data_IF_500663462402
#
_entry.id   IF_500663462402
#
_cell.length_a   1.000
_cell.length_b   1.000
_cell.length_c   1.000
_cell.angle_alpha   90.00
_cell.angle_beta   90.00
_cell.angle_gamma   90.00
#
_symmetry.space_group_name_H-M   'P 1'
#
loop_
_entity.id
_entity.type
_entity.pdbx_description
1 polymer ?
#
# COMPACT_ATOMS: atom_id res chain seq x y z
N UNK A 1 30.09 -7.14 -17.06
CA UNK A 1 28.50 -7.25 -15.88
C UNK A 1 28.10 -8.33 -17.00
N UNK A 2 27.24 -8.79 -16.35
CA UNK A 2 27.20 -10.68 -17.01
C UNK A 2 25.75 -9.89 -17.70
N UNK A 3 24.98 -9.98 -16.95
CA UNK A 3 23.65 -9.51 -16.63
C UNK A 3 22.92 -7.92 -16.60
N UNK A 4 21.98 -7.50 -17.82
CA UNK A 4 21.69 -5.96 -17.40
C UNK A 4 20.09 -6.40 -17.63
N UNK A 5 19.34 -5.34 -16.82
CA UNK A 5 17.89 -5.21 -16.79
C UNK A 5 17.68 -4.05 -16.58
N UNK A 6 16.87 -3.35 -17.82
CA UNK A 6 16.20 -2.22 -18.45
C UNK A 6 14.94 -2.12 -17.94
N UNK A 7 14.01 -1.34 -17.21
CA UNK A 7 13.09 -1.04 -16.67
C UNK A 7 12.65 0.50 -17.01
N UNK A 8 11.49 0.19 -17.77
CA UNK A 8 10.74 2.14 -17.79
C UNK A 8 10.59 2.89 -16.88
N UNK A 9 10.02 1.67 -15.63
CA UNK A 9 9.58 2.93 -14.20
C UNK A 9 9.67 1.54 -13.19
N UNK A 10 10.00 1.77 -11.73
CA UNK A 10 9.31 1.00 -11.26
C UNK A 10 8.29 1.12 -10.14
N UNK A 11 7.13 1.83 -10.57
CA UNK A 11 6.06 1.74 -10.13
C UNK A 11 5.13 1.55 -10.95
N UNK A 12 4.02 0.68 -11.14
CA UNK A 12 2.91 0.10 -11.64
C UNK A 12 1.64 0.06 -11.21
N UNK A 13 0.67 0.88 -11.69
CA UNK A 13 -0.59 1.46 -11.27
C UNK A 13 -1.62 0.25 -11.16
N UNK A 14 -1.87 -0.47 -10.12
CA UNK A 14 -3.37 -0.71 -10.06
C UNK A 14 -4.69 -0.19 -9.59
N UNK A 15 -5.07 0.03 -11.60
CA UNK A 15 -6.38 0.66 -12.27
C UNK A 15 -7.95 0.03 -11.00
N UNK A 16 -7.75 -1.36 -10.26
CA UNK A 16 -9.06 -2.08 -10.11
C UNK A 16 -9.87 -3.27 -11.34
N UNK A 17 -9.63 -2.92 -12.54
CA UNK A 17 -9.89 -3.25 -13.95
C UNK A 17 -9.08 -4.14 -14.36
N UNK A 18 -7.52 -3.57 -14.31
CA UNK A 18 -6.26 -3.93 -14.78
C UNK A 18 -5.25 -3.25 -14.05
N UNK A 19 -3.63 -4.08 -13.92
CA UNK A 19 -2.93 -3.91 -13.55
C UNK A 19 -1.67 -3.33 -14.92
N UNK A 20 -0.97 -1.91 -14.66
CA UNK A 20 -0.08 -1.39 -15.57
C UNK A 20 0.95 -3.09 -16.11
N UNK A 21 0.75 -3.25 -17.07
CA UNK A 21 2.17 -4.55 -17.56
C UNK A 21 3.70 -4.21 -17.15
N UNK A 22 4.42 -5.06 -16.38
CA UNK A 22 5.61 -4.87 -16.62
C UNK A 22 6.41 -5.48 -18.01
N UNK A 23 6.97 -4.15 -18.58
CA UNK A 23 7.80 -4.28 -19.92
C UNK A 23 9.15 -4.21 -19.72
N UNK A 24 9.88 -4.84 -19.90
CA UNK A 24 11.15 -4.85 -19.72
C UNK A 24 12.29 -5.38 -21.27
N UNK A 25 13.83 -4.94 -21.18
CA UNK A 25 14.63 -5.35 -22.07
C UNK A 25 15.50 -5.79 -20.96
N UNK A 26 16.37 -7.19 -21.11
CA UNK A 26 17.87 -7.59 -20.73
C UNK A 26 18.66 -7.31 -21.47
N UNK A 27 20.02 -6.93 -21.32
CA UNK A 27 21.29 -7.07 -22.36
C UNK A 27 22.01 -8.21 -21.56
N UNK A 28 21.93 -9.33 -22.30
CA UNK A 28 23.15 -10.63 -21.93
C UNK A 28 24.81 -10.22 -22.90
N UNK A 29 25.46 -10.89 -21.77
CA UNK A 29 26.86 -11.06 -23.06
C UNK A 29 27.19 -12.13 -23.22
N UNK A 30 27.11 -12.65 -24.91
CA UNK A 30 26.87 -13.21 -25.17
C UNK A 30 28.29 -14.39 -25.19
N UNK A 31 29.58 -13.73 -24.88
CA UNK A 31 30.68 -14.51 -24.06
C UNK A 31 29.95 -15.95 -22.99
N UNK A 32 29.71 -15.03 -22.27
CA UNK A 32 28.80 -15.69 -21.10
C UNK A 32 27.57 -16.48 -21.10
N UNK A 33 26.63 -16.13 -21.91
CA UNK A 33 25.66 -16.71 -21.92
C UNK A 33 26.01 -18.50 -22.67
N UNK A 34 27.14 -18.48 -23.27
CA UNK A 34 27.14 -20.30 -23.98
C UNK A 34 26.03 -21.00 -24.12
N UNK A 35 26.13 -22.22 -23.45
CA UNK A 35 25.04 -23.39 -23.31
C UNK A 35 23.65 -22.85 -22.27
N UNK A 36 23.48 -22.12 -21.87
CA UNK A 36 22.71 -21.71 -20.93
C UNK A 36 21.59 -20.53 -21.70
N UNK A 37 20.43 -20.65 -20.47
CA UNK A 37 19.44 -19.79 -20.50
C UNK A 37 19.17 -18.48 -19.95
N UNK A 38 18.08 -17.36 -20.53
CA UNK A 38 17.95 -16.59 -19.33
C UNK A 38 16.79 -16.57 -19.39
N UNK A 39 16.80 -16.37 -17.69
CA UNK A 39 15.13 -16.50 -17.06
C UNK A 39 14.73 -15.06 -16.26
N UNK A 40 13.92 -14.64 -16.68
CA UNK A 40 13.58 -13.74 -15.92
C UNK A 40 11.97 -14.13 -14.72
N UNK A 41 12.27 -13.47 -13.25
CA UNK A 41 10.80 -13.95 -12.52
C UNK A 41 10.34 -12.67 -11.55
N UNK A 42 9.25 -12.91 -12.02
CA UNK A 42 8.58 -11.58 -11.24
C UNK A 42 8.24 -12.76 -10.14
N UNK A 43 8.50 -12.01 -8.97
CA UNK A 43 7.88 -12.68 -7.71
C UNK A 43 7.01 -11.60 -6.52
N UNK A 44 6.22 -11.87 -5.95
CA UNK A 44 4.98 -11.20 -4.86
C UNK A 44 5.52 -11.68 -3.94
N UNK A 45 6.29 -11.23 -2.86
CA UNK A 45 6.85 -12.08 -1.80
C UNK A 45 6.25 -11.48 -0.30
N UNK A 46 5.28 -12.03 0.27
CA UNK A 46 4.85 -11.38 1.86
C UNK A 46 6.18 -12.03 3.03
N UNK A 47 6.60 -10.97 3.13
CA UNK A 47 7.69 -11.40 4.45
C UNK A 47 6.87 -10.73 6.19
N UNK A 48 7.21 -11.17 6.70
CA UNK A 48 7.01 -11.53 8.50
C UNK A 48 7.78 -11.88 9.07
N UNK A 49 8.29 -11.05 10.48
CA UNK A 49 8.99 -11.35 11.59
C UNK A 49 10.21 -10.76 11.84
N UNK A 50 11.61 -11.00 12.42
CA UNK A 50 13.01 -10.74 12.22
C UNK A 50 13.48 -11.41 11.85
N UNK A 51 14.79 -11.00 10.99
CA UNK A 51 15.86 -12.12 9.99
C UNK A 51 16.03 -13.22 11.24
N UNK A 52 16.29 -12.86 12.31
CA UNK A 52 16.91 -13.55 13.29
C UNK A 52 16.28 -15.04 13.67
N UNK A 53 15.15 -14.90 13.42
CA UNK A 53 13.90 -16.50 14.44
C UNK A 53 14.35 -17.30 13.17
N UNK A 54 14.66 -17.54 11.82
CA UNK A 54 15.17 -18.29 10.71
C UNK A 54 15.79 -19.54 11.88
N UNK A 55 16.48 -19.25 12.40
CA UNK A 55 17.42 -20.19 13.09
C UNK A 55 16.38 -21.44 13.87
N UNK A 56 14.64 -20.77 14.35
CA UNK A 56 14.15 -21.59 14.61
C UNK A 56 12.82 -21.93 14.02
N UNK A 57 13.37 -22.10 12.80
CA UNK A 57 12.37 -22.83 11.59
C UNK A 57 11.06 -22.26 11.27
N UNK A 58 10.85 -21.34 11.73
CA UNK A 58 9.61 -20.49 10.88
C UNK A 58 10.15 -19.47 10.03
N UNK A 59 9.69 -20.18 8.62
CA UNK A 59 10.17 -19.35 7.30
C UNK A 59 8.91 -17.67 7.26
N UNK A 60 10.36 -16.66 7.51
CA UNK A 60 9.85 -15.62 7.28
C UNK A 60 9.35 -15.32 5.63
N UNK A 61 9.10 -15.77 4.66
CA UNK A 61 8.91 -15.30 3.70
C UNK A 61 8.23 -16.24 2.98
N UNK A 62 7.03 -15.52 2.40
CA UNK A 62 5.67 -16.59 1.90
C UNK A 62 5.95 -16.01 0.23
N UNK A 63 6.51 -16.63 -0.67
CA UNK A 63 6.21 -15.98 -2.12
C UNK A 63 4.48 -16.47 -2.28
N UNK A 64 3.73 -15.35 -2.64
CA UNK A 64 2.33 -15.16 -2.87
C UNK A 64 2.23 -15.69 -4.60
N UNK A 65 3.20 -15.20 -5.14
CA UNK A 65 3.24 -15.37 -6.78
C UNK A 65 4.35 -15.65 -7.55
N UNK A 66 4.84 -16.41 -8.00
CA UNK A 66 5.88 -16.36 -8.91
C UNK A 66 5.57 -16.65 -10.23
N UNK A 67 6.12 -15.80 -11.23
CA UNK A 67 6.18 -16.08 -12.59
C UNK A 67 7.29 -16.04 -13.18
N UNK A 68 7.89 -16.87 -14.15
CA UNK A 68 8.62 -17.11 -14.71
C UNK A 68 8.75 -16.52 -16.36
N UNK A 69 9.70 -16.02 -17.14
CA UNK A 69 9.99 -15.92 -18.32
C UNK A 69 11.08 -16.29 -19.23
N UNK A 70 11.21 -16.77 -20.21
CA UNK A 70 12.03 -17.14 -20.47
C UNK A 70 12.94 -16.20 -21.76
N UNK A 71 13.67 -15.41 -21.26
CA UNK A 71 13.83 -14.48 -22.53
C UNK A 71 14.51 -14.92 -23.53
N UNK A 72 15.93 -15.76 -23.15
CA UNK A 72 16.87 -16.54 -24.19
C UNK A 72 16.75 -17.98 -24.02
N UNK A 73 16.88 -18.89 -24.85
CA UNK A 73 16.49 -18.45 -26.11
C UNK A 73 14.46 -17.79 -26.23
N UNK A 74 14.23 -17.77 -27.69
CA UNK A 74 12.79 -16.95 -27.19
C UNK A 74 12.04 -17.84 -27.57
N UNK A 75 10.84 -18.13 -27.02
CA UNK A 75 9.98 -19.28 -27.01
C UNK A 75 9.20 -18.63 -28.01
N UNK A 76 8.82 -19.32 -29.05
CA UNK A 76 7.50 -19.02 -29.74
C UNK A 76 5.92 -18.59 -29.30
N UNK A 77 5.74 -19.48 -28.68
CA UNK A 77 4.38 -19.40 -28.02
C UNK A 77 3.86 -17.93 -27.14
N UNK A 78 5.36 -17.71 -26.42
CA UNK A 78 5.20 -16.39 -25.58
C UNK A 78 6.11 -15.30 -26.27
N UNK A 79 5.68 -15.14 -27.49
CA UNK A 79 6.02 -13.79 -28.29
C UNK A 79 4.30 -13.00 -27.83
N UNK A 80 4.49 -11.79 -27.66
CA UNK A 80 4.14 -10.71 -27.53
C UNK A 80 4.30 -9.30 -28.44
N UNK A 81 3.61 -8.79 -29.06
CA UNK A 81 3.90 -7.45 -29.82
C UNK A 81 4.75 -6.33 -28.49
N UNK A 82 6.18 -5.98 -29.33
CA UNK A 82 7.18 -5.17 -28.14
C UNK A 82 6.08 -3.98 -27.89
N UNK A 83 6.41 -3.15 -26.83
CA UNK A 83 5.76 -2.10 -26.54
C UNK A 83 7.07 -0.68 -27.02
N UNK A 84 6.46 0.13 -26.79
CA UNK A 84 7.03 1.54 -27.65
C UNK A 84 8.35 1.75 -26.81
N UNK A 85 8.70 1.51 -25.99
CA UNK A 85 9.49 1.80 -24.96
C UNK A 85 10.77 0.22 -25.42
N UNK A 86 10.04 -1.09 -25.37
CA UNK A 86 10.92 -2.25 -26.03
C UNK A 86 11.46 -2.19 -27.45
N UNK A 87 10.84 -1.20 -28.29
CA UNK A 87 11.42 -1.04 -29.38
C UNK A 87 12.92 -0.21 -29.65
N UNK A 88 12.51 0.49 -29.00
CA UNK A 88 13.46 1.64 -28.84
C UNK A 88 14.76 1.62 -28.10
N UNK A 89 14.58 0.54 -27.38
CA UNK A 89 15.67 -0.03 -26.35
C UNK A 89 16.18 -1.18 -27.40
N UNK A 90 15.87 -2.28 -27.84
CA UNK A 90 16.22 -3.42 -28.87
C UNK A 90 16.88 -2.74 -29.88
N UNK A 91 16.52 -1.50 -30.53
CA UNK A 91 17.04 -0.70 -31.49
C UNK A 91 18.82 0.07 -31.39
N UNK A 92 18.69 0.29 -29.85
CA UNK A 92 19.81 0.92 -29.20
C UNK A 92 20.65 -0.13 -28.74
N UNK A 93 20.30 -1.00 -27.93
CA UNK A 93 21.14 -1.90 -27.77
C UNK A 93 21.71 -3.11 -28.58
N UNK A 94 21.32 -3.14 -29.19
CA UNK A 94 21.35 -3.99 -30.16
C UNK A 94 21.20 -5.62 -30.27
N UNK A 95 21.62 -6.54 -31.11
CA UNK A 95 21.02 -7.98 -30.99
C UNK A 95 21.06 -9.00 -30.28
N UNK A 96 21.79 -8.27 -28.92
CA UNK A 96 21.86 -9.17 -27.53
C UNK A 96 20.80 -9.03 -26.65
N UNK A 97 20.21 -7.90 -26.77
CA UNK A 97 19.04 -7.29 -25.83
C UNK A 97 17.95 -8.16 -26.78
N UNK A 98 16.89 -8.90 -25.66
CA UNK A 98 15.85 -9.62 -25.33
C UNK A 98 14.51 -8.70 -24.37
N UNK A 99 13.74 -9.04 -24.88
CA UNK A 99 12.29 -8.41 -24.55
C UNK A 99 11.49 -9.56 -23.59
N UNK A 100 11.45 -8.70 -22.44
CA UNK A 100 10.78 -9.39 -21.64
C UNK A 100 9.30 -8.26 -20.89
N UNK A 101 8.00 -9.28 -20.73
CA UNK A 101 6.86 -8.84 -19.94
C UNK A 101 6.53 -9.87 -18.77
N UNK A 102 5.50 -8.67 -18.24
CA UNK A 102 4.57 -9.52 -17.36
C UNK A 102 3.50 -9.24 -17.02
N UNK A 103 2.57 -9.83 -16.90
CA UNK A 103 1.03 -9.22 -16.72
C UNK A 103 0.61 -9.53 -15.10
N UNK A 104 0.51 -8.37 -13.58
CA UNK A 104 0.33 -8.86 -12.27
C UNK A 104 -1.13 -9.48 -12.55
N UNK A 105 -1.52 -10.04 -11.81
CA UNK A 105 -2.74 -10.58 -11.29
C UNK A 105 -3.52 -9.50 -10.19
N UNK A 106 -4.53 -9.22 -10.72
CA UNK A 106 -5.31 -8.14 -10.00
C UNK A 106 -5.68 -8.53 -8.27
N UNK A 107 -5.94 -9.70 -7.97
CA UNK A 107 -6.06 -10.14 -6.69
C UNK A 107 -4.26 -10.51 -5.15
N UNK A 108 -3.41 -10.26 -6.26
CA UNK A 108 -2.49 -9.40 -5.30
C UNK A 108 -2.23 -8.33 -5.04
N UNK A 109 -1.63 -8.34 -3.47
CA UNK A 109 -2.24 -7.23 -2.26
C UNK A 109 -0.88 -6.12 -3.24
N UNK A 110 -1.45 -4.91 -3.09
CA UNK A 110 -0.42 -3.76 -3.46
C UNK A 110 1.04 -3.66 -2.34
N UNK A 111 2.08 -3.20 -2.92
CA UNK A 111 3.50 -3.00 -2.23
C UNK A 111 2.91 -1.73 -0.75
N UNK A 112 2.94 -3.08 0.42
CA UNK A 112 2.90 -2.22 1.58
C UNK A 112 3.94 -2.42 2.69
N UNK A 113 5.17 -1.74 3.40
CA UNK A 113 5.73 -2.10 4.50
C UNK A 113 5.17 -1.71 5.37
N UNK A 114 5.17 -2.35 6.38
CA UNK A 114 5.19 -1.88 7.89
C UNK A 114 6.45 -1.25 8.58
N UNK A 115 6.21 -0.01 9.14
CA UNK A 115 7.57 0.74 9.66
C UNK A 115 8.28 -0.28 11.10
N UNK A 116 9.65 -0.29 11.12
CA UNK A 116 10.03 -1.55 11.84
C UNK A 116 10.35 -0.22 13.54
N UNK A 117 10.51 -1.13 14.35
CA UNK A 117 10.92 -0.45 15.25
C UNK A 117 12.04 -0.18 15.62
N UNK A 118 12.83 1.39 16.47
CA UNK A 118 14.19 1.45 16.26
C UNK A 118 15.27 0.53 16.85
N UNK A 119 14.58 -0.73 17.45
CA UNK A 119 15.16 -1.98 17.91
C UNK A 119 14.77 -3.13 16.86
N UNK A 120 14.12 -3.07 15.81
CA UNK A 120 13.86 -3.66 14.89
C UNK A 120 15.01 -3.77 13.80
N UNK A 121 16.08 -5.25 13.45
CA UNK A 121 17.06 -5.05 12.60
C UNK A 121 16.93 -5.96 11.14
N UNK A 122 16.90 -5.33 10.50
CA UNK A 122 17.05 -6.33 9.23
C UNK A 122 15.62 -5.55 8.02
N UNK A 123 14.96 -6.79 7.49
CA UNK A 123 14.41 -6.16 6.38
C UNK A 123 13.17 -6.23 6.86
N UNK A 124 12.24 -4.88 6.43
CA UNK A 124 10.77 -4.76 7.25
C UNK A 124 9.87 -5.68 6.74
N UNK A 125 8.94 -5.89 7.48
CA UNK A 125 7.69 -7.04 7.47
C UNK A 125 6.89 -6.05 6.32
N UNK A 126 6.68 -6.66 4.97
CA UNK A 126 5.65 -6.37 4.16
C UNK A 126 5.34 -7.21 3.03
N UNK A 127 4.55 -6.52 2.01
CA UNK A 127 4.77 -7.00 0.45
C UNK A 127 5.40 -6.12 -0.24
N UNK A 128 6.63 -6.92 -1.14
CA UNK A 128 7.35 -6.66 -2.11
C UNK A 128 7.27 -7.54 -3.42
N UNK A 129 7.52 -6.68 -4.02
CA UNK A 129 7.45 -7.19 -5.63
C UNK A 129 8.89 -7.15 -6.35
N UNK A 130 9.78 -8.25 -7.05
CA UNK A 130 11.22 -8.46 -7.17
C UNK A 130 10.90 -9.08 -8.34
N UNK A 131 11.41 -8.36 -9.42
CA UNK A 131 11.62 -8.93 -10.66
C UNK A 131 13.34 -9.13 -10.60
N UNK A 132 13.77 -10.91 -10.52
CA UNK A 132 14.81 -11.33 -10.45
C UNK A 132 15.13 -12.04 -12.18
N UNK A 133 16.53 -10.83 -12.51
CA UNK A 133 16.94 -11.66 -14.11
C UNK A 133 18.40 -12.72 -13.55
N UNK A 134 18.48 -13.84 -14.34
CA UNK A 134 19.44 -15.02 -14.48
C UNK A 134 19.65 -15.65 -15.16
N UNK A 135 21.07 -15.78 -15.59
CA UNK A 135 21.59 -17.54 -16.27
C UNK A 135 21.46 -18.69 -15.38
N UNK A 136 21.05 -19.76 -16.17
CA UNK A 136 20.74 -20.89 -15.95
C UNK A 136 20.38 -21.76 -16.63
N UNK A 137 21.07 -23.27 -16.72
CA UNK A 137 20.81 -24.09 -17.40
C UNK A 137 19.38 -24.78 -17.44
N UNK A 138 18.45 -24.73 -16.25
CA UNK A 138 17.11 -25.08 -15.84
C UNK A 138 16.53 -24.48 -15.17
N UNK A 139 15.42 -23.90 -15.19
CA UNK A 139 14.55 -23.27 -13.50
C UNK A 139 14.99 -23.59 -12.47
N UNK A 140 15.24 -24.92 -12.24
CA UNK A 140 15.28 -25.32 -11.12
C UNK A 140 17.04 -25.01 -10.46
N UNK A 141 17.68 -24.84 -11.37
CA UNK A 141 18.65 -24.55 -10.69
C UNK A 141 19.17 -23.40 -9.53
N UNK A 142 19.82 -23.87 -8.83
CA UNK A 142 19.97 -23.03 -7.38
C UNK A 142 20.60 -21.79 -7.91
N UNK A 143 19.84 -20.34 -8.32
CA UNK A 143 20.25 -19.07 -8.54
C UNK A 143 21.84 -18.26 -7.74
N UNK A 144 23.17 -18.58 -8.49
CA UNK A 144 23.76 -17.79 -7.97
C UNK A 144 23.31 -16.48 -7.98
N UNK A 145 23.93 -15.45 -6.60
CA UNK A 145 23.83 -14.05 -6.21
C UNK A 145 24.98 -13.03 -7.60
N UNK A 146 26.00 -13.98 -7.74
CA UNK A 146 27.11 -13.00 -8.92
C UNK A 146 26.53 -12.98 -10.16
N UNK A 147 25.70 -14.07 -10.73
CA UNK A 147 24.88 -14.43 -12.13
C UNK A 147 23.60 -13.59 -12.03
N UNK A 148 22.96 -12.69 -11.08
CA UNK A 148 21.46 -12.37 -11.12
C UNK A 148 21.62 -10.89 -10.85
N UNK A 149 20.94 -10.63 -11.53
CA UNK A 149 20.55 -9.61 -10.73
C UNK A 149 19.17 -9.14 -10.28
N UNK A 150 18.65 -8.16 -9.26
CA UNK A 150 17.44 -8.22 -8.61
C UNK A 150 17.05 -6.41 -9.02
N UNK A 151 15.96 -6.04 -8.86
CA UNK A 151 15.23 -5.07 -9.02
C UNK A 151 13.65 -4.96 -8.30
N UNK A 152 13.53 -3.98 -7.12
CA UNK A 152 12.04 -4.26 -6.72
C UNK A 152 11.67 -2.97 -7.31
N UNK A 153 10.52 -3.51 -7.56
CA UNK A 153 9.26 -2.70 -8.44
C UNK A 153 8.35 -2.67 -7.24
N UNK A 154 7.09 -1.44 -7.53
CA UNK A 154 6.01 -1.42 -6.51
C UNK A 154 4.96 -1.42 -7.31
N UNK A 155 3.71 -2.49 -6.83
CA UNK A 155 2.19 -2.13 -7.44
C UNK A 155 1.49 -0.99 -6.46
N UNK A 156 1.24 0.05 -7.00
CA UNK A 156 0.57 1.15 -6.30
C UNK A 156 -0.72 1.22 -6.37
N UNK A 157 -1.46 1.62 -6.09
CA UNK A 157 -2.98 2.14 -5.84
C UNK A 157 -3.89 2.75 -7.04
N UNK A 158 -4.63 3.00 -7.65
CA UNK A 158 -4.75 4.25 -8.45
C UNK A 158 -6.17 4.86 -7.64
N UNK A 159 -6.41 6.09 -7.39
CA UNK A 159 -7.74 6.32 -7.25
C UNK A 159 -8.59 6.70 -7.81
N UNK A 160 -9.86 6.08 -7.60
CA UNK A 160 -10.65 6.53 -8.53
C UNK A 160 -11.41 7.78 -9.43
N UNK A 161 -11.33 8.39 -9.87
CA UNK A 161 -12.06 9.92 -11.09
C UNK A 161 -13.15 10.14 -10.29
N UNK A 162 -14.23 9.35 -10.11
CA UNK A 162 -15.07 9.46 -9.76
C UNK A 162 -15.07 9.82 -8.08
N UNK A 163 -15.23 10.53 -7.21
CA UNK A 163 -15.43 10.55 -5.93
C UNK A 163 -16.87 9.95 -5.42
N UNK A 164 -17.26 9.31 -4.79
CA UNK A 164 -18.69 8.69 -4.27
C UNK A 164 -19.13 9.76 -2.91
N UNK A 165 -20.25 9.41 -2.50
CA UNK A 165 -20.91 10.49 -2.01
C UNK A 165 -19.80 10.86 -0.64
N UNK A 166 -20.62 12.00 0.23
CA UNK A 166 -19.82 13.02 1.00
C UNK A 166 -20.07 11.83 2.57
N UNK A 167 -19.01 11.03 2.84
CA UNK A 167 -19.23 10.63 4.38
C UNK A 167 -19.72 11.21 5.60
N UNK A 168 -20.68 10.39 6.10
CA UNK A 168 -21.92 11.57 7.23
C UNK A 168 -21.88 10.01 8.05
N UNK A 169 -22.17 10.66 9.47
CA UNK A 169 -22.51 9.50 10.31
C UNK A 169 -23.30 10.47 11.59
N UNK A 170 -23.91 9.87 11.98
CA UNK A 170 -24.69 10.58 13.18
C UNK A 170 -25.03 9.57 13.89
N UNK A 171 -25.03 9.92 15.41
CA UNK A 171 -25.14 9.03 16.42
C UNK A 171 -26.06 10.16 17.28
N UNK A 172 -27.28 9.45 18.22
CA UNK A 172 -28.15 9.85 19.65
C UNK A 172 -27.67 9.47 20.72
N UNK A 173 -27.33 9.77 21.81
CA UNK A 173 -27.36 9.00 22.95
C UNK A 173 -27.90 9.98 24.53
N UNK A 174 -28.89 9.05 24.77
CA UNK A 174 -29.54 9.38 26.17
C UNK A 174 -28.46 8.90 26.89
N UNK A 175 -28.93 9.65 28.56
CA UNK A 175 -27.70 9.36 29.60
C UNK A 175 -28.92 9.04 30.61
N UNK A 176 -28.60 8.10 31.51
CA UNK A 176 -29.02 8.10 32.99
C UNK A 176 -29.34 9.57 33.86
N UNK A 177 -30.23 9.56 34.46
CA UNK A 177 -30.41 10.49 34.78
C UNK A 177 -30.70 11.92 34.11
N UNK A 178 -31.24 12.16 32.85
CA UNK A 178 -31.22 12.85 31.61
C UNK A 178 -32.29 12.48 30.99
N UNK A 179 -33.39 13.50 30.68
CA UNK A 179 -34.40 12.89 29.69
C UNK A 179 -34.43 13.46 28.31
N UNK A 180 -33.70 14.17 28.38
CA UNK A 180 -33.33 15.04 26.90
C UNK A 180 -31.50 14.19 26.72
N UNK A 181 -31.01 13.98 25.67
CA UNK A 181 -30.46 13.39 24.25
C UNK A 181 -29.51 14.61 24.09
N UNK A 182 -28.27 13.88 23.76
CA UNK A 182 -27.19 14.50 23.07
C UNK A 182 -26.87 13.66 21.61
N UNK A 183 -26.61 14.69 20.54
CA UNK A 183 -26.91 13.83 18.89
C UNK A 183 -25.81 14.81 18.80
N UNK A 184 -24.51 13.50 18.31
CA UNK A 184 -23.67 13.78 17.48
C UNK A 184 -23.57 13.62 16.18
N UNK A 185 -23.33 14.73 15.33
CA UNK A 185 -23.20 14.21 13.70
C UNK A 185 -21.75 14.89 12.74
N UNK A 186 -21.22 13.52 12.61
CA UNK A 186 -19.78 14.46 11.81
C UNK A 186 -19.77 14.29 10.07
N UNK A 187 -19.26 14.81 9.16
CA UNK A 187 -19.21 14.35 8.20
C UNK A 187 -18.17 15.16 7.38
N UNK A 188 -17.64 14.35 6.60
CA UNK A 188 -15.90 14.51 6.07
C UNK A 188 -16.42 15.30 4.30
N UNK A 189 -15.83 16.25 4.05
CA UNK A 189 -16.05 16.87 2.66
C UNK A 189 -16.16 16.32 1.59
N UNK A 190 -14.90 15.24 1.10
CA UNK A 190 -14.82 14.10 0.58
C UNK A 190 -14.53 12.55 1.01
N UNK A 191 -14.98 11.81 0.16
CA UNK A 191 -14.86 10.20 0.59
C UNK A 191 -13.24 10.09 0.52
N UNK A 192 -12.43 10.77 -0.61
CA UNK A 192 -11.45 10.51 -1.18
C UNK A 192 -10.53 11.46 -0.96
N UNK A 193 -9.31 11.08 -0.44
CA UNK A 193 -7.99 12.28 -0.69
C UNK A 193 -6.80 11.82 -1.11
N UNK A 194 -6.13 12.79 -1.61
CA UNK A 194 -4.42 12.02 -1.38
C UNK A 194 -3.79 12.97 -0.92
N UNK A 195 -2.64 11.98 -0.98
CA UNK A 195 -1.51 12.12 0.29
C UNK A 195 -1.20 13.80 0.81
N UNK A 196 -1.29 14.26 1.36
CA UNK A 196 -0.89 15.75 1.70
C UNK A 196 -2.00 16.77 1.68
N UNK A 197 -3.52 16.26 1.24
CA UNK A 197 -4.57 16.82 1.23
C UNK A 197 -4.99 16.75 2.60
N UNK A 198 -5.33 18.15 3.24
CA UNK A 198 -6.08 18.41 4.06
C UNK A 198 -7.72 17.83 4.11
N UNK A 199 -7.73 17.08 5.45
CA UNK A 199 -8.97 16.24 5.43
C UNK A 199 -10.35 17.55 6.21
N UNK A 200 -11.14 17.82 5.84
CA UNK A 200 -11.68 18.55 6.45
C UNK A 200 -13.04 18.16 7.33
N UNK A 201 -13.44 18.28 8.14
CA UNK A 201 -13.92 17.58 9.33
C UNK A 201 -15.09 18.16 9.72
N UNK A 202 -16.54 17.98 9.36
CA UNK A 202 -16.92 18.78 10.09
C UNK A 202 -17.66 17.86 10.93
N UNK A 203 -18.01 18.61 12.20
CA UNK A 203 -18.78 18.05 13.48
C UNK A 203 -19.47 18.96 14.07
N UNK A 204 -20.96 18.62 14.54
CA UNK A 204 -21.98 19.50 14.54
C UNK A 204 -22.71 18.27 16.17
N UNK A 205 -23.01 18.95 16.95
CA UNK A 205 -23.23 18.56 18.01
C UNK A 205 -24.25 19.47 19.03
N UNK A 206 -25.56 18.68 18.95
CA UNK A 206 -26.84 19.48 19.34
C UNK A 206 -26.67 18.64 20.86
N UNK A 207 -26.46 19.32 22.32
CA UNK A 207 -26.78 18.88 23.27
C UNK A 207 -27.89 19.38 23.80
N UNK A 208 -29.12 18.75 23.79
CA UNK A 208 -30.54 18.94 24.04
C UNK A 208 -30.33 18.34 26.02
N UNK A 209 -29.35 17.57 26.25
CA UNK A 209 -28.88 17.07 27.98
C UNK A 209 -28.50 17.88 28.92
N UNK A 210 -29.36 17.32 29.88
CA UNK A 210 -28.40 18.30 31.09
C UNK A 210 -27.07 18.36 31.49
N UNK A 211 -26.34 17.59 30.96
CA UNK A 211 -24.91 17.59 30.81
C UNK A 211 -23.88 18.30 29.75
N UNK A 212 -22.71 18.57 30.58
CA UNK A 212 -21.83 19.31 29.58
C UNK A 212 -20.63 18.68 29.22
N UNK A 213 -20.53 18.83 27.48
CA UNK A 213 -19.22 18.06 27.05
C UNK A 213 -18.06 19.54 27.66
N UNK A 214 -17.33 18.13 28.14
CA UNK A 214 -15.51 18.72 28.57
C UNK A 214 -14.86 18.99 27.22
N UNK A 215 -14.75 18.06 26.93
CA UNK A 215 -13.48 17.88 25.35
C UNK A 215 -13.94 17.25 24.39
N UNK A 216 -13.51 17.96 23.28
CA UNK A 216 -14.23 17.18 21.83
C UNK A 216 -12.46 16.84 21.22
N UNK A 217 -12.51 15.35 21.06
CA UNK A 217 -11.30 15.10 19.94
C UNK A 217 -11.56 14.20 18.29
N UNK A 218 -10.88 14.89 17.93
CA UNK A 218 -11.01 14.53 16.36
C UNK A 218 -9.28 13.87 15.90
N UNK A 219 -9.34 12.54 16.12
CA UNK A 219 -8.33 11.51 15.72
C UNK A 219 -7.05 11.59 16.62
N UNK A 220 -7.12 11.54 18.22
CA UNK A 220 -5.80 11.90 18.90
C UNK A 220 -5.79 13.26 19.22
N UNK A 221 -5.88 14.10 18.54
CA UNK A 221 -5.84 15.73 19.36
C UNK A 221 -7.25 16.01 19.93
N UNK A 222 -7.15 16.57 20.99
CA UNK A 222 -8.01 16.91 21.91
C UNK A 222 -7.92 18.51 22.29
N UNK A 223 -9.22 18.82 21.54
CA UNK A 223 -9.31 20.14 21.76
C UNK A 223 -9.90 21.16 23.18
N UNK A 224 -9.40 21.58 23.35
CA UNK A 224 -10.09 22.75 24.64
C UNK A 224 -11.81 23.13 24.52
N UNK A 225 -12.48 22.84 23.33
CA UNK A 225 -13.31 22.99 23.00
C UNK A 225 -14.66 22.68 24.10
N UNK A 226 -15.77 22.89 24.47
CA UNK A 226 -16.87 22.88 25.58
C UNK A 226 -18.45 23.18 24.61
N UNK A 227 -19.27 22.25 25.11
CA UNK A 227 -20.33 22.30 24.64
C UNK A 227 -21.35 22.80 26.18
N UNK A 228 -21.97 23.93 25.96
CA UNK A 228 -23.03 23.74 27.39
C UNK A 228 -24.22 23.29 27.11
N UNK A 229 -24.99 23.08 28.21
CA UNK A 229 -25.92 22.53 28.51
C UNK A 229 -27.21 23.27 27.32
N UNK A 230 -28.27 22.34 26.89
CA UNK A 230 -29.09 22.67 26.25
C UNK A 230 -28.63 23.70 24.95
N UNK A 231 -28.01 23.54 24.06
CA UNK A 231 -26.98 24.27 22.97
C UNK A 231 -26.12 23.86 22.33
N UNK A 232 -26.16 24.29 20.89
CA UNK A 232 -25.84 23.77 19.65
C UNK A 232 -24.49 24.34 19.16
N UNK A 233 -23.42 22.81 18.75
CA UNK A 233 -22.14 23.25 18.52
C UNK A 233 -22.37 22.92 16.88
N UNK A 234 -21.20 23.83 16.40
CA UNK A 234 -21.12 23.45 15.11
C UNK A 234 -19.69 23.63 14.69
N UNK A 235 -18.50 22.99 14.00
CA UNK A 235 -17.24 23.67 13.96
C UNK A 235 -16.51 22.56 12.83
N UNK A 236 -16.05 23.22 11.99
CA UNK A 236 -15.09 22.45 11.58
C UNK A 236 -13.74 22.15 11.64
N UNK A 237 -13.11 21.59 11.52
CA UNK A 237 -11.65 20.87 11.97
C UNK A 237 -10.65 20.31 10.49
N UNK A 238 -9.69 20.74 10.20
CA UNK A 238 -8.64 20.34 9.51
C UNK A 238 -7.64 19.13 10.19
N UNK A 239 -7.15 18.34 9.11
CA UNK A 239 -6.33 17.33 9.90
C UNK A 239 -5.74 17.19 8.78
N UNK A 240 -4.25 17.20 8.74
CA UNK A 240 -3.16 16.62 7.76
C UNK A 240 -2.50 15.79 8.03
N UNK A 241 -2.91 14.41 7.67
CA UNK A 241 -1.84 13.33 8.26
C UNK A 241 -0.97 13.14 7.23
N UNK A 242 0.17 13.31 7.86
CA UNK A 242 1.37 13.33 7.32
C UNK A 242 2.33 12.24 8.09
N UNK A 243 3.52 11.45 7.20
CA UNK A 243 4.63 10.72 7.72
C UNK A 243 5.47 11.15 8.37
N UNK A 244 5.93 12.26 8.60
CA UNK A 244 7.03 13.23 9.43
C UNK A 244 6.37 13.36 10.68
N UNK A 245 5.02 13.48 11.07
CA UNK A 245 4.94 13.84 12.17
C UNK A 245 4.76 12.83 13.25
N UNK A 246 4.73 11.41 12.96
CA UNK A 246 4.71 9.68 12.89
C UNK A 246 5.65 8.71 12.39
N UNK A 247 6.98 9.15 12.03
CA UNK A 247 7.95 8.98 11.94
C UNK A 247 8.44 7.83 13.04
N UNK A 248 8.13 7.65 14.83
CA UNK A 248 8.83 7.23 15.57
C UNK A 248 7.79 6.44 15.88
N UNK A 249 6.72 6.02 15.23
CA UNK A 249 5.58 5.09 15.67
C UNK A 249 5.88 3.96 15.13
N UNK A 250 6.09 2.47 15.37
CA UNK A 250 6.63 0.98 15.26
C UNK A 250 4.80 0.99 14.64
N UNK A 251 4.57 -0.23 13.55
CA UNK A 251 4.20 -0.61 13.05
C UNK A 251 3.04 0.04 11.93
N UNK A 252 3.52 1.16 11.73
CA UNK A 252 2.59 1.83 10.67
C UNK A 252 2.80 1.44 8.84
N UNK A 253 1.80 1.09 8.51
CA UNK A 253 1.90 1.12 7.07
C UNK A 253 1.89 1.97 6.36
N UNK A 254 3.16 1.92 5.99
CA UNK A 254 4.05 2.43 4.86
C UNK A 254 3.47 1.91 3.09
N UNK A 255 3.72 3.25 2.26
CA UNK A 255 3.99 2.84 0.74
C UNK A 255 5.16 1.83 0.68
N UNK A 256 5.16 0.96 -0.34
CA UNK A 256 6.56 0.41 -0.36
C UNK A 256 7.87 1.06 -0.65
N UNK A 257 8.80 0.59 -0.08
CA UNK A 257 10.34 1.33 0.01
C UNK A 257 10.90 1.48 -1.12
N UNK A 258 11.59 1.97 -1.74
CA UNK A 258 12.41 1.69 -2.90
C UNK A 258 13.76 1.90 -2.12
N UNK A 259 14.23 1.23 -1.64
CA UNK A 259 15.66 1.53 -1.14
C UNK A 259 15.77 2.01 0.47
N UNK A 260 16.40 3.54 0.26
CA UNK A 260 16.32 4.53 0.96
C UNK A 260 15.60 5.89 0.43
N UNK A 261 14.85 6.42 -0.28
CA UNK A 261 13.75 7.31 -0.82
C UNK A 261 13.27 7.48 0.50
N UNK A 262 12.35 8.71 0.21
CA UNK A 262 11.32 8.70 1.08
C UNK A 262 9.99 8.02 0.69
N UNK A 263 9.13 7.99 1.37
CA UNK A 263 7.57 7.54 1.50
C UNK A 263 6.79 7.91 2.41
N UNK A 264 5.80 7.38 1.45
CA UNK A 264 4.07 8.24 2.42
C UNK A 264 3.70 6.68 3.21
N UNK A 265 2.64 7.46 3.78
CA UNK A 265 1.98 6.19 4.85
C UNK A 265 0.83 6.02 3.62
N UNK A 266 0.68 4.34 3.58
CA UNK A 266 0.18 3.32 2.96
C UNK A 266 -0.87 3.79 2.12
N UNK A 267 -1.46 3.88 1.34
CA UNK A 267 -2.67 4.14 0.50
C UNK A 267 -3.55 3.19 0.83
N UNK A 268 -4.75 3.09 1.09
CA UNK A 268 -6.08 2.60 1.30
C UNK A 268 -6.15 1.37 0.32
N UNK A 269 -6.18 0.05 0.76
CA UNK A 269 -6.51 -0.98 -0.49
C UNK A 269 -8.11 -1.26 -0.45
N UNK A 270 -8.01 -0.99 -2.14
CA UNK A 270 -9.56 -1.38 -2.72
C UNK A 270 -9.75 -2.60 -2.67
N UNK A 271 -10.25 -3.36 -2.20
CA UNK A 271 -10.73 -4.70 -3.20
C UNK A 271 -11.96 -4.61 -3.52
N UNK A 272 -11.65 -5.55 -5.06
CA UNK A 272 -12.91 -5.74 -6.09
C UNK A 272 -13.81 -7.15 -5.46
N UNK A 273 -14.94 -7.42 -5.13
CA UNK A 273 -15.72 -7.99 -4.55
C UNK A 273 -16.21 -9.62 -5.45
N UNK A 274 -15.33 -9.58 -6.84
CA UNK A 274 -15.58 -10.12 -7.28
C UNK A 274 -14.80 -11.58 -7.31
N UNK A 275 -13.86 -11.88 -6.12
CA UNK A 275 -13.00 -13.12 -5.77
C UNK A 275 -13.19 -13.51 -4.72
N UNK A 276 -13.66 -14.66 -4.54
CA UNK A 276 -13.71 -14.97 -3.40
C UNK A 276 -12.78 -16.12 -2.92
N UNK A 277 -11.40 -15.27 -3.30
CA UNK A 277 -10.11 -16.15 -2.94
C UNK A 277 -9.69 -14.52 -1.97
N UNK A 278 -9.58 -14.95 -1.26
CA UNK A 278 -8.95 -13.91 0.37
C UNK A 278 -7.24 -13.39 -0.37
N UNK A 279 -7.54 -12.52 -0.04
CA UNK A 279 -6.32 -11.76 -0.61
C UNK A 279 -5.49 -11.97 0.64
N UNK A 280 -4.75 -12.67 0.50
CA UNK A 280 -3.46 -12.99 1.31
C UNK A 280 -2.40 -11.09 0.93
N UNK A 281 -2.14 -10.96 2.39
CA UNK A 281 -1.63 -9.73 2.29
C UNK A 281 -2.25 -8.59 3.13
N UNK A 282 -1.11 -7.38 3.24
CA UNK A 282 -1.92 -6.46 3.86
C UNK A 282 -2.67 -5.46 3.38
N UNK A 283 -4.25 -5.39 4.42
CA UNK A 283 -4.85 -4.72 3.96
C UNK A 283 -4.94 -3.36 4.49
N UNK A 284 -4.55 -2.09 3.98
CA UNK A 284 -4.58 -1.09 4.54
C UNK A 284 -6.10 -0.40 4.36
N UNK A 285 -6.47 -0.13 6.03
CA UNK A 285 -8.05 1.38 6.00
C UNK A 285 -7.75 2.55 6.48
N UNK A 286 -8.42 3.75 6.10
CA UNK A 286 -8.46 4.85 6.94
C UNK A 286 -9.79 5.04 8.02
N UNK A 287 -9.75 5.71 8.19
CA UNK A 287 -10.63 5.84 9.58
C UNK A 287 -10.64 7.23 10.01
N UNK A 288 -11.39 8.72 10.35
CA UNK A 288 -11.68 9.64 11.05
C UNK A 288 -12.69 8.92 12.02
N UNK A 289 -12.16 9.31 13.47
CA UNK A 289 -13.13 9.42 14.77
C UNK A 289 -13.11 10.54 15.54
N UNK A 290 -14.32 10.96 15.75
CA UNK A 290 -14.90 12.40 16.42
C UNK A 290 -15.26 11.63 17.84
N UNK A 291 -14.46 12.11 19.04
CA UNK A 291 -15.07 11.30 19.98
C UNK A 291 -15.17 12.94 21.02
N UNK A 292 -16.49 13.08 21.84
CA UNK A 292 -16.93 13.35 22.78
C UNK A 292 -16.59 13.21 24.65
N UNK A 293 -16.08 14.24 24.65
CA UNK A 293 -15.69 13.66 26.83
C UNK A 293 -17.27 14.10 27.15
N UNK A 294 -18.08 13.35 28.10
CA UNK A 294 -19.29 13.79 28.66
C UNK A 294 -18.70 14.01 30.05
N UNK A 295 -19.01 15.19 30.95
CA UNK A 295 -19.30 14.97 31.98
C UNK A 295 -20.41 13.87 33.33
N UNK A 296 -19.98 13.37 33.70
CA UNK A 296 -20.51 11.97 34.32
C UNK A 296 -21.31 11.25 33.73
N UNK A 297 -21.34 11.00 32.14
CA UNK A 297 -21.64 10.46 31.49
C UNK A 297 -20.85 9.80 30.21
N UNK A 298 -19.61 9.62 30.54
CA UNK A 298 -18.56 8.58 29.66
C UNK A 298 -18.09 9.16 28.31
N UNK A 299 -18.00 8.41 27.08
CA UNK A 299 -17.59 8.64 25.97
C UNK A 299 -18.52 8.65 25.06
N UNK A 300 -18.70 9.60 24.01
CA UNK A 300 -19.67 9.38 22.72
C UNK A 300 -18.34 9.61 21.50
N UNK A 301 -18.97 8.67 20.57
CA UNK A 301 -17.51 8.91 19.47
C UNK A 301 -18.47 8.21 18.27
N UNK A 302 -18.42 8.83 16.92
CA UNK A 302 -18.52 8.45 15.79
C UNK A 302 -17.49 8.13 14.76
N UNK A 303 -17.47 7.08 13.98
CA UNK A 303 -16.13 6.80 12.86
C UNK A 303 -16.61 7.03 11.40
N UNK A 304 -15.98 8.08 10.89
CA UNK A 304 -16.15 8.16 8.93
C UNK A 304 -14.91 6.86 8.78
N UNK A 305 -15.45 6.60 7.32
CA UNK A 305 -15.18 4.94 6.71
C UNK A 305 -14.51 6.45 5.54
#
# INVERSE_FOLDING_TARGET
MQVTVYLGKRDFVDHLDHVDPVDGVILVDPEYLKDRKVFVTLTCAFRYGREDLDVLGLSFRKDLYISTFQAFPPVPEERKPNSRLQERLLKKLGQHAHPFYFTIPQNLPCSVTLQPGPEDTGKACGVDFEIRAFCAKSIEEKIHKRNSVRLVIRKVQYAPEKPGPQPMVETTRSFLMSDRSLHLEASLDKELYYHGEPISVNVHVTNNSTKTVKRLGVCVCFHSDQVSSSSTFCKVYTLIPTLDKNREKRGLALDGKLKHEDTNLASSTIVKDVTNKEVLGILVSYRVKVKLVVSRGGHVYVKLY
#
